data_IF_045758782804
#
_entry.id   IF_045758782804
#
_cell.length_a   1.000
_cell.length_b   1.000
_cell.length_c   1.000
_cell.angle_alpha   90.00
_cell.angle_beta   90.00
_cell.angle_gamma   90.00
#
_symmetry.space_group_name_H-M   'P 1'
#
loop_
_entity.id
_entity.type
_entity.pdbx_description
1 polymer ?
#
# COMPACT_ATOMS: atom_id res chain seq x y z
N UNK A 1 -42.93 56.43 49.69
CA UNK A 1 -44.08 56.43 50.61
C UNK A 1 -45.31 56.88 49.25
N UNK A 2 -46.04 56.46 49.72
CA UNK A 2 -47.38 56.78 48.97
C UNK A 2 -48.12 56.19 47.51
N UNK A 3 -48.98 55.25 47.35
CA UNK A 3 -49.88 55.21 47.97
C UNK A 3 -50.91 55.72 46.82
N UNK A 4 -52.12 54.82 46.79
CA UNK A 4 -53.14 55.36 46.27
C UNK A 4 -54.19 54.08 44.62
N UNK A 5 -54.71 53.12 45.55
CA UNK A 5 -55.70 52.82 44.82
C UNK A 5 -57.02 53.74 45.23
N UNK A 6 -58.62 53.32 44.99
CA UNK A 6 -59.26 52.80 43.60
C UNK A 6 -60.24 53.83 43.33
N UNK A 7 -61.35 53.22 42.61
CA UNK A 7 -62.26 52.54 42.22
C UNK A 7 -62.90 52.39 41.61
N UNK A 8 -63.99 51.49 40.95
CA UNK A 8 -65.09 50.94 40.36
C UNK A 8 -65.80 51.94 39.34
N UNK A 9 -66.97 51.03 38.49
CA UNK A 9 -68.54 51.03 38.79
C UNK A 9 -68.93 50.06 37.54
N UNK A 10 -69.64 49.02 37.99
CA UNK A 10 -70.39 48.45 36.50
C UNK A 10 -71.86 49.26 36.95
N UNK A 11 -72.66 49.63 35.86
CA UNK A 11 -73.43 47.85 35.59
C UNK A 11 -74.41 47.75 34.79
N UNK A 12 -74.36 46.93 33.93
CA UNK A 12 -76.27 46.35 33.43
C UNK A 12 -76.05 45.83 32.48
N UNK A 13 -76.09 44.63 32.00
CA UNK A 13 -77.37 43.67 30.77
C UNK A 13 -78.62 44.41 30.42
N UNK A 14 -79.01 44.42 29.72
CA UNK A 14 -79.61 43.05 29.50
C UNK A 14 -80.22 42.33 28.13
N UNK A 15 -79.56 41.65 27.52
CA UNK A 15 -80.35 40.36 26.95
C UNK A 15 -80.64 40.59 25.62
N UNK A 16 -80.72 39.48 24.78
CA UNK A 16 -81.10 39.52 23.06
C UNK A 16 -80.66 38.20 22.78
N UNK A 17 -81.29 37.17 22.52
CA UNK A 17 -81.73 35.93 22.32
C UNK A 17 -81.11 35.40 20.59
N UNK A 18 -81.20 33.87 20.84
CA UNK A 18 -80.77 33.41 19.86
C UNK A 18 -80.31 33.53 18.10
N UNK A 19 -79.50 32.75 18.09
CA UNK A 19 -79.83 31.30 16.86
C UNK A 19 -78.53 30.53 16.96
N UNK A 20 -78.66 29.67 16.91
CA UNK A 20 -77.47 28.27 16.75
C UNK A 20 -77.51 28.22 15.03
N UNK A 21 -75.76 28.16 14.86
CA UNK A 21 -75.26 27.61 13.53
C UNK A 21 -74.10 26.87 13.92
N UNK A 22 -74.19 25.85 13.28
CA UNK A 22 -73.15 24.79 13.48
C UNK A 22 -71.71 24.96 13.12
N UNK A 23 -70.51 25.21 13.88
CA UNK A 23 -69.26 25.17 13.68
C UNK A 23 -69.18 23.90 12.97
N UNK A 24 -68.16 24.09 11.77
CA UNK A 24 -67.56 22.68 11.23
C UNK A 24 -66.08 22.78 11.77
N UNK A 25 -65.81 21.65 12.35
CA UNK A 25 -64.94 21.01 13.21
C UNK A 25 -63.50 21.18 11.91
N UNK A 26 -62.39 21.17 12.19
CA UNK A 26 -61.45 21.45 11.09
C UNK A 26 -60.87 20.58 11.10
N UNK A 27 -61.11 19.58 10.09
CA UNK A 27 -60.38 18.31 9.39
C UNK A 27 -59.00 18.61 9.50
N UNK A 28 -58.13 17.81 10.74
CA UNK A 28 -56.60 17.10 10.48
C UNK A 28 -56.46 16.38 9.03
N UNK A 29 -56.45 17.31 8.24
CA UNK A 29 -56.05 16.42 6.72
C UNK A 29 -54.49 16.58 6.84
N UNK A 30 -53.29 15.61 7.72
CA UNK A 30 -52.39 15.40 7.43
C UNK A 30 -51.69 15.55 5.91
N UNK A 31 -51.14 15.93 5.36
CA UNK A 31 -50.51 15.80 4.16
C UNK A 31 -50.11 14.48 3.89
N UNK A 32 -50.85 13.94 2.91
CA UNK A 32 -51.10 12.48 2.96
C UNK A 32 -50.01 13.03 1.18
N UNK A 33 -49.05 12.07 1.39
CA UNK A 33 -48.02 12.04 0.04
C UNK A 33 -49.31 11.52 -1.36
N UNK A 34 -49.47 12.15 -2.34
CA UNK A 34 -49.99 11.78 -3.07
C UNK A 34 -49.10 10.72 -3.84
N UNK A 35 -49.77 9.93 -4.62
CA UNK A 35 -49.28 8.86 -4.97
C UNK A 35 -47.87 9.22 -5.93
N UNK A 36 -47.82 10.28 -6.26
CA UNK A 36 -46.77 10.70 -7.03
C UNK A 36 -46.10 11.20 -6.37
N UNK A 37 -45.87 11.79 -4.94
CA UNK A 37 -45.07 11.96 -3.69
C UNK A 37 -43.89 10.55 -3.29
N UNK A 38 -45.11 9.27 -3.19
CA UNK A 38 -44.73 8.22 -2.74
C UNK A 38 -43.78 7.44 -3.62
N UNK A 39 -43.97 7.85 -5.34
CA UNK A 39 -42.88 7.24 -6.27
C UNK A 39 -41.52 8.12 -6.16
N UNK A 40 -41.93 9.34 -6.12
CA UNK A 40 -40.77 10.04 -5.71
C UNK A 40 -39.94 9.68 -5.02
N UNK A 41 -40.10 9.40 -3.36
CA UNK A 41 -39.38 8.98 -2.13
C UNK A 41 -38.82 7.50 -2.70
N UNK A 42 -39.64 6.58 -3.33
CA UNK A 42 -39.52 5.29 -3.64
C UNK A 42 -37.98 5.69 -4.67
N UNK A 43 -38.10 6.01 -5.23
CA UNK A 43 -37.14 6.60 -6.76
C UNK A 43 -36.02 7.08 -5.81
N UNK A 44 -36.27 8.65 -5.56
CA UNK A 44 -35.00 8.88 -4.65
C UNK A 44 -34.31 7.60 -3.44
N UNK A 45 -34.68 6.33 -2.62
CA UNK A 45 -34.48 5.68 -1.83
C UNK A 45 -33.64 4.94 -2.61
N UNK A 46 -34.26 4.79 -4.09
CA UNK A 46 -33.57 3.10 -4.58
C UNK A 46 -32.40 3.89 -5.42
N UNK A 47 -32.43 5.46 -5.74
CA UNK A 47 -31.39 6.13 -6.33
C UNK A 47 -29.86 6.09 -5.40
N UNK A 48 -30.40 6.31 -3.96
CA UNK A 48 -29.23 6.47 -2.99
C UNK A 48 -28.62 5.38 -2.49
N UNK A 49 -29.52 3.67 -2.96
CA UNK A 49 -29.26 2.47 -2.37
C UNK A 49 -28.49 2.09 -3.53
N UNK A 50 -28.27 2.79 -4.94
CA UNK A 50 -27.35 2.25 -5.85
C UNK A 50 -25.97 2.82 -5.70
N UNK A 51 -26.13 4.57 -5.21
CA UNK A 51 -25.13 4.82 -4.81
C UNK A 51 -24.40 4.69 -3.65
N UNK A 52 -24.61 3.88 -2.55
CA UNK A 52 -24.86 3.51 -1.37
C UNK A 52 -23.54 1.55 -2.24
N UNK A 53 -24.24 1.46 -2.73
CA UNK A 53 -23.93 0.09 -3.75
C UNK A 53 -22.98 0.17 -4.14
N UNK A 54 -22.45 1.42 -5.31
CA UNK A 54 -22.00 1.59 -5.80
C UNK A 54 -20.32 1.98 -5.00
N UNK A 55 -20.47 2.47 -4.22
CA UNK A 55 -19.66 3.53 -3.22
C UNK A 55 -18.80 2.08 -2.10
N UNK A 56 -19.81 1.13 -1.75
CA UNK A 56 -19.18 -0.15 -1.31
C UNK A 56 -18.18 -0.86 -1.90
N UNK A 57 -18.71 -0.70 -3.60
CA UNK A 57 -18.25 -2.07 -4.46
C UNK A 57 -17.16 -1.08 -4.97
N UNK A 58 -16.81 0.35 -4.79
CA UNK A 58 -15.69 1.34 -4.97
C UNK A 58 -14.35 0.68 -3.82
N UNK A 59 -15.14 1.40 -2.65
CA UNK A 59 -14.22 0.64 -1.31
C UNK A 59 -13.92 -0.59 -0.94
N UNK A 60 -14.74 -1.81 -1.54
CA UNK A 60 -14.12 -3.27 -1.60
C UNK A 60 -13.19 -3.17 -2.76
N UNK A 61 -13.23 -2.52 -4.02
CA UNK A 61 -12.28 -2.88 -4.74
C UNK A 61 -10.98 -1.99 -4.31
N UNK A 62 -11.50 -0.97 -3.64
CA UNK A 62 -10.05 -0.13 -3.37
C UNK A 62 -9.33 -0.96 -1.55
N UNK A 63 -9.62 -1.65 -1.14
CA UNK A 63 -8.73 -2.47 0.09
C UNK A 63 -8.31 -3.87 -0.63
N UNK A 64 -7.78 -3.03 -1.89
CA UNK A 64 -6.75 -3.46 -2.46
C UNK A 64 -5.68 -1.95 -3.09
N UNK A 65 -5.91 -0.88 -2.57
CA UNK A 65 -5.07 0.17 -2.48
C UNK A 65 -3.78 -0.30 -1.94
N UNK A 66 -3.21 -0.50 -2.95
CA UNK A 66 -1.23 -0.59 -2.65
C UNK A 66 -1.05 1.06 -2.71
N UNK A 67 -1.03 1.00 -1.22
CA UNK A 67 -0.46 2.67 -0.61
C UNK A 67 0.66 2.76 -1.68
N UNK A 68 0.78 3.75 -2.93
CA UNK A 68 1.61 4.11 -3.55
C UNK A 68 2.63 5.16 -3.18
N UNK A 69 4.26 4.15 -3.31
CA UNK A 69 5.66 4.59 -2.71
C UNK A 69 5.66 6.29 -3.06
N UNK A 70 5.70 7.06 -2.51
CA UNK A 70 6.51 8.22 -2.80
C UNK A 70 7.64 8.52 -2.43
N UNK A 71 7.87 9.60 -2.70
CA UNK A 71 9.27 10.28 -2.17
C UNK A 71 9.11 10.10 -0.14
N UNK A 72 7.66 10.89 0.22
CA UNK A 72 7.56 11.07 1.65
C UNK A 72 7.58 9.54 2.01
N UNK A 73 7.25 8.38 1.62
CA UNK A 73 6.53 7.21 1.87
C UNK A 73 6.53 6.07 1.31
N UNK A 74 8.07 5.89 1.63
CA UNK A 74 8.70 5.02 0.53
C UNK A 74 8.51 4.06 1.15
N UNK A 75 8.15 3.69 2.23
CA UNK A 75 7.60 2.32 3.22
C UNK A 75 6.01 2.42 3.26
N UNK A 76 5.36 1.42 2.78
CA UNK A 76 4.15 1.46 2.88
C UNK A 76 3.67 0.25 3.87
N UNK A 77 4.31 -0.60 4.06
CA UNK A 77 3.66 -2.09 4.72
C UNK A 77 4.42 -1.97 6.18
N UNK A 78 4.11 -3.03 7.06
CA UNK A 78 4.49 -3.15 8.15
C UNK A 78 5.95 -4.07 8.01
N UNK A 79 6.56 -3.84 9.23
CA UNK A 79 7.77 -4.48 9.35
C UNK A 79 8.31 -5.93 8.95
N UNK A 80 7.11 -6.45 9.42
CA UNK A 80 6.97 -8.21 9.33
C UNK A 80 6.32 -8.82 7.87
N UNK A 81 6.43 -7.31 7.13
CA UNK A 81 6.30 -7.91 5.57
C UNK A 81 7.33 -7.44 4.55
N UNK A 82 8.49 -6.35 4.85
CA UNK A 82 9.80 -6.40 4.45
C UNK A 82 10.50 -6.93 4.63
N UNK A 83 10.43 -7.25 6.13
CA UNK A 83 12.29 -7.41 7.21
C UNK A 83 12.69 -8.94 6.22
N UNK A 84 11.47 -9.68 6.14
CA UNK A 84 12.10 -11.28 5.27
C UNK A 84 12.58 -10.84 3.84
N UNK A 85 12.12 -9.89 3.22
CA UNK A 85 12.38 -9.48 1.29
C UNK A 85 13.77 -8.94 1.65
N UNK A 86 14.16 -8.13 2.64
CA UNK A 86 15.53 -7.38 3.23
C UNK A 86 16.16 -8.43 3.07
N UNK A 87 16.49 -9.44 4.13
CA UNK A 87 17.21 -10.88 4.27
C UNK A 87 17.52 -11.12 2.98
N UNK A 88 16.40 -11.38 2.49
CA UNK A 88 16.26 -11.89 1.01
C UNK A 88 17.43 -11.49 0.67
N UNK A 89 17.14 -10.00 0.09
CA UNK A 89 18.30 -9.12 -0.66
C UNK A 89 19.07 -9.65 -0.51
N UNK A 90 19.94 -9.68 0.94
CA UNK A 90 21.38 -9.65 1.70
C UNK A 90 21.83 -10.84 1.19
N UNK A 91 21.35 -12.07 1.23
CA UNK A 91 21.46 -13.31 0.71
C UNK A 91 21.64 -13.87 -0.55
N UNK A 92 21.01 -13.30 -1.27
CA UNK A 92 20.64 -13.89 -2.13
C UNK A 92 22.00 -12.56 -3.34
N UNK A 93 22.09 -11.76 -2.60
CA UNK A 93 23.32 -10.38 -3.12
C UNK A 93 24.65 -11.56 -3.33
N UNK A 94 25.01 -11.92 -2.36
CA UNK A 94 25.86 -12.41 -1.50
C UNK A 94 26.19 -13.90 -2.78
N UNK A 95 25.08 -14.40 -3.27
CA UNK A 95 25.23 -15.48 -3.77
C UNK A 95 25.38 -15.16 -5.16
N UNK A 96 24.36 -14.03 -5.72
CA UNK A 96 25.25 -13.61 -7.18
C UNK A 96 25.76 -12.62 -7.38
N UNK A 97 27.11 -11.93 -6.46
CA UNK A 97 27.71 -11.32 -6.32
C UNK A 97 29.15 -11.83 -6.32
N UNK A 98 29.33 -13.42 -5.38
CA UNK A 98 30.26 -14.08 -5.44
C UNK A 98 30.02 -15.09 -6.44
N UNK A 99 30.93 -15.68 -6.55
CA UNK A 99 31.82 -16.71 -7.75
C UNK A 99 33.20 -17.75 -7.09
N UNK A 100 33.20 -18.48 -8.04
CA UNK A 100 34.46 -19.32 -7.48
C UNK A 100 34.42 -20.29 -8.98
N UNK A 101 36.11 -19.64 -9.29
CA UNK A 101 36.06 -20.48 -10.47
C UNK A 101 36.43 -22.15 -10.01
N UNK A 102 36.39 -22.96 -9.11
CA UNK A 102 36.41 -23.86 -8.80
C UNK A 102 34.68 -24.75 -8.87
N UNK A 103 33.90 -23.68 -8.80
CA UNK A 103 32.79 -24.37 -8.98
C UNK A 103 31.57 -22.85 -9.26
N UNK A 104 32.22 -22.71 -10.64
CA UNK A 104 31.81 -21.67 -11.97
C UNK A 104 30.35 -22.00 -11.99
N UNK A 105 29.99 -23.06 -12.53
CA UNK A 105 28.80 -23.57 -13.49
C UNK A 105 28.04 -23.58 -12.04
N UNK A 106 27.73 -24.49 -10.80
CA UNK A 106 27.25 -24.33 -9.90
C UNK A 106 27.14 -23.00 -9.18
N UNK A 107 27.81 -22.35 -9.25
CA UNK A 107 27.63 -20.99 -8.68
C UNK A 107 26.59 -20.35 -9.31
N UNK A 108 26.64 -20.45 -11.01
CA UNK A 108 25.55 -19.65 -11.80
C UNK A 108 24.08 -20.35 -11.49
N UNK A 109 24.06 -21.39 -11.39
CA UNK A 109 22.62 -22.43 -11.42
C UNK A 109 22.02 -22.33 -9.73
N UNK A 110 23.38 -21.98 -8.69
CA UNK A 110 22.51 -21.52 -6.86
C UNK A 110 21.90 -19.93 -7.29
N UNK A 111 22.93 -19.29 -8.04
CA UNK A 111 22.32 -17.72 -8.66
C UNK A 111 21.04 -17.34 -9.38
N UNK A 112 21.16 -18.43 -10.11
CA UNK A 112 19.40 -18.29 -10.74
C UNK A 112 18.32 -18.84 -9.92
N UNK A 113 18.75 -19.58 -8.61
CA UNK A 113 17.58 -19.94 -7.69
C UNK A 113 17.15 -18.97 -7.00
N UNK A 114 17.81 -17.89 -6.90
CA UNK A 114 17.55 -16.67 -6.15
C UNK A 114 16.70 -15.47 -6.89
N UNK A 115 17.05 -15.51 -8.06
CA UNK A 115 16.39 -14.20 -9.08
C UNK A 115 15.43 -14.40 -9.68
N UNK A 116 14.72 -13.77 -10.34
CA UNK A 116 13.30 -13.44 -11.28
C UNK A 116 14.39 -13.92 -13.10
N UNK A 117 13.57 -14.55 -13.45
CA UNK A 117 14.20 -15.14 -15.17
C UNK A 117 14.04 -13.86 -16.04
N UNK A 118 13.81 -12.55 -15.87
CA UNK A 118 14.15 -11.82 -16.50
C UNK A 118 15.63 -11.35 -16.12
N UNK A 119 15.88 -11.53 -15.00
CA UNK A 119 17.09 -10.72 -14.29
C UNK A 119 18.39 -12.02 -14.56
N UNK A 120 18.04 -12.91 -14.62
CA UNK A 120 18.93 -14.36 -14.78
C UNK A 120 19.53 -14.28 -15.84
N UNK A 121 18.11 -14.01 -17.11
CA UNK A 121 18.85 -13.40 -18.52
C UNK A 121 19.97 -13.03 -18.96
N UNK A 122 19.76 -11.62 -18.43
CA UNK A 122 20.44 -10.59 -17.97
C UNK A 122 22.33 -11.24 -17.74
N UNK A 123 21.68 -11.43 -16.45
CA UNK A 123 22.71 -12.49 -15.71
C UNK A 123 23.69 -13.41 -16.15
N UNK A 124 23.07 -14.08 -17.00
CA UNK A 124 23.95 -15.13 -17.57
C UNK A 124 24.74 -14.95 -18.86
N UNK A 125 23.75 -13.94 -19.72
CA UNK A 125 24.36 -13.63 -21.11
C UNK A 125 25.93 -12.88 -20.26
N UNK A 126 25.61 -11.93 -19.30
CA UNK A 126 27.05 -11.46 -18.26
C UNK A 126 28.01 -12.68 -18.02
N UNK A 127 27.92 -13.63 -17.60
CA UNK A 127 28.55 -14.09 -17.02
C UNK A 127 29.47 -15.42 -17.75
N UNK A 128 28.47 -15.47 -19.40
CA UNK A 128 29.17 -16.09 -20.37
C UNK A 128 30.13 -15.41 -21.04
N UNK A 129 30.56 -14.06 -21.11
CA UNK A 129 31.17 -13.39 -21.62
C UNK A 129 32.58 -13.45 -20.73
N UNK A 130 32.36 -13.41 -19.51
CA UNK A 130 33.58 -13.20 -18.38
C UNK A 130 34.23 -14.63 -18.10
N UNK A 131 33.47 -15.94 -18.69
CA UNK A 131 33.63 -17.27 -18.00
C UNK A 131 35.38 -17.45 -18.49
N UNK A 132 35.55 -17.28 -19.66
CA UNK A 132 37.16 -18.46 -19.61
C UNK A 132 37.89 -17.50 -18.86
N UNK A 133 38.28 -15.98 -18.46
CA UNK A 133 38.89 -15.08 -18.14
C UNK A 133 39.21 -15.77 -16.63
N UNK A 134 37.63 -15.75 -16.48
CA UNK A 134 37.62 -15.61 -14.89
C UNK A 134 37.83 -17.20 -13.96
N UNK A 135 38.20 -18.26 -14.68
CA UNK A 135 38.16 -19.78 -14.88
C UNK A 135 39.89 -19.68 -15.15
N UNK A 136 40.55 -19.07 -15.85
CA UNK A 136 41.88 -19.32 -16.23
C UNK A 136 43.10 -18.58 -14.98
N UNK A 137 41.98 -17.04 -14.59
CA UNK A 137 42.89 -16.38 -13.65
C UNK A 137 42.30 -16.84 -12.41
N UNK A 138 41.58 -17.81 -12.44
CA UNK A 138 41.74 -19.01 -11.27
C UNK A 138 40.61 -18.13 -10.07
N UNK A 139 39.72 -17.00 -10.20
CA UNK A 139 39.83 -15.63 -9.66
C UNK A 139 38.28 -16.94 -8.86
N UNK A 140 38.84 -15.65 -7.56
CA UNK A 140 37.89 -15.98 -6.36
C UNK A 140 37.25 -14.69 -5.76
N UNK A 141 35.63 -14.82 -6.46
CA UNK A 141 35.24 -13.39 -5.38
C UNK A 141 34.48 -13.77 -3.97
N UNK A 142 34.52 -13.42 -2.86
CA UNK A 142 34.00 -13.74 -1.77
C UNK A 142 33.07 -11.84 -1.20
N UNK A 143 31.79 -11.97 -1.12
CA UNK A 143 31.05 -11.02 -1.45
C UNK A 143 30.73 -11.18 0.68
N UNK A 144 30.46 -10.04 1.92
CA UNK A 144 30.21 -9.99 2.35
C UNK A 144 29.25 -9.04 2.95
N UNK A 145 27.92 -9.36 3.29
CA UNK A 145 26.72 -7.95 3.67
C UNK A 145 27.29 -7.61 4.86
N UNK A 146 27.39 -6.62 5.06
CA UNK A 146 28.38 -5.82 6.76
C UNK A 146 26.76 -4.97 7.32
N UNK A 147 25.76 -4.55 6.12
CA UNK A 147 24.80 -3.96 6.66
C UNK A 147 23.61 -3.54 6.03
N UNK A 148 22.54 -3.46 5.88
CA UNK A 148 21.41 -3.94 5.20
C UNK A 148 20.66 -2.72 5.72
N UNK A 149 19.36 -2.15 4.85
CA UNK A 149 18.56 -1.06 5.15
C UNK A 149 17.28 -0.94 4.31
N UNK A 150 16.28 -1.17 4.45
CA UNK A 150 14.97 -0.87 3.46
C UNK A 150 14.90 0.77 3.09
N UNK A 151 14.88 0.70 1.98
CA UNK A 151 14.63 2.24 1.25
C UNK A 151 13.54 2.38 0.61
N UNK A 152 12.77 1.23 0.13
CA UNK A 152 10.99 1.50 -0.42
C UNK A 152 10.61 -0.09 -0.25
N UNK A 153 9.40 -0.30 0.15
CA UNK A 153 8.84 -1.18 0.24
C UNK A 153 7.37 -0.76 -0.02
N UNK A 154 6.68 -1.75 -0.67
CA UNK A 154 5.41 -2.75 -1.01
C UNK A 154 5.07 -3.85 -0.72
N UNK A 155 3.71 -4.54 -0.65
CA UNK A 155 3.35 -5.74 -0.48
C UNK A 155 4.36 -6.67 -1.00
N UNK A 156 4.24 -6.63 -2.67
CA UNK A 156 4.81 -7.58 -3.87
C UNK A 156 6.55 -7.21 -3.84
N UNK A 157 6.79 -5.85 -3.92
CA UNK A 157 8.19 -5.67 -3.78
C UNK A 157 9.15 -4.65 -2.71
N UNK A 158 10.36 -5.13 -2.72
CA UNK A 158 11.32 -4.39 -1.43
C UNK A 158 12.50 -3.90 -2.20
N UNK A 159 12.92 -2.66 -2.19
CA UNK A 159 14.54 -2.43 -2.68
C UNK A 159 15.00 -2.03 -1.01
N UNK A 160 16.47 -2.41 -1.00
CA UNK A 160 17.30 -2.51 -0.51
C UNK A 160 18.03 -2.21 -0.13
N UNK A 161 19.08 -0.79 0.70
CA UNK A 161 20.07 -0.59 0.58
C UNK A 161 20.92 -1.36 1.05
N UNK A 162 22.27 -2.19 0.60
CA UNK A 162 23.32 -3.08 0.92
C UNK A 162 24.55 -2.08 1.23
N UNK A 163 25.68 -2.65 2.23
CA UNK A 163 26.87 -2.37 2.03
C UNK A 163 27.63 -3.42 2.28
N UNK A 164 28.51 -3.73 1.23
CA UNK A 164 29.21 -5.57 1.44
C UNK A 164 30.92 -4.89 1.19
N UNK A 165 30.83 -6.19 1.56
CA UNK A 165 32.89 -6.31 1.28
C UNK A 165 33.02 -6.71 0.29
N UNK A 166 33.77 -6.87 -0.82
CA UNK A 166 34.33 -7.82 -1.81
C UNK A 166 35.98 -8.29 -1.61
N UNK A 167 35.80 -9.34 -1.89
CA UNK A 167 37.53 -9.69 -1.83
C UNK A 167 37.49 -10.57 -3.02
N UNK A 168 38.44 -10.07 -3.96
CA UNK A 168 39.30 -10.83 -5.20
C UNK A 168 40.64 -11.36 -5.05
N UNK A 169 40.37 -12.69 -4.93
CA UNK A 169 41.93 -13.30 -5.19
C UNK A 169 41.93 -14.17 -6.53
N UNK A 170 43.00 -13.71 -7.04
CA UNK A 170 43.80 -14.36 -8.33
C UNK A 170 44.56 -15.05 -8.46
N UNK A 171 45.00 -15.78 -9.25
CA UNK A 171 45.58 -16.81 -9.37
C UNK A 171 47.82 -15.89 -9.41
N UNK A 172 48.29 -16.39 -8.01
CA UNK A 172 49.69 -15.54 -8.33
C UNK A 172 49.58 -14.46 -7.78
N UNK A 173 48.30 -13.57 -7.13
CA UNK A 173 48.18 -12.56 -6.71
C UNK A 173 47.88 -12.08 -5.25
N UNK A 174 48.05 -11.19 -4.33
CA UNK A 174 47.54 -10.87 -3.42
C UNK A 174 45.67 -10.46 -3.37
N UNK A 175 45.09 -11.01 -2.67
CA UNK A 175 44.22 -10.61 -2.48
C UNK A 175 43.63 -9.72 -2.53
N UNK A 176 42.62 -8.62 -2.76
CA UNK A 176 42.77 -7.20 -3.16
C UNK A 176 40.84 -7.12 -2.27
N UNK A 177 40.87 -6.04 -1.24
CA UNK A 177 39.74 -5.34 -0.90
C UNK A 177 38.99 -4.62 -1.88
N UNK A 178 37.97 -4.50 -1.52
CA UNK A 178 36.73 -3.15 -1.52
C UNK A 178 35.59 -2.88 -1.43
N UNK A 179 35.15 -1.59 -0.84
CA UNK A 179 33.85 -1.28 -0.16
C UNK A 179 32.89 -0.81 -1.25
N UNK A 180 31.59 -1.90 -1.29
CA UNK A 180 30.66 -1.64 -2.15
C UNK A 180 28.95 -0.73 -1.57
N UNK A 181 28.37 -0.74 -2.11
CA UNK A 181 27.01 -0.79 -1.97
C UNK A 181 26.41 -0.78 -2.79
N UNK A 182 25.02 -1.18 -3.06
CA UNK A 182 24.20 -1.43 -4.05
C UNK A 182 22.55 -1.43 -3.41
N UNK A 183 21.70 -1.11 -4.51
CA UNK A 183 20.36 -0.98 -4.24
C UNK A 183 19.94 -2.42 -5.02
N UNK A 184 19.41 -3.49 -4.30
CA UNK A 184 18.93 -4.94 -4.72
C UNK A 184 17.36 -4.47 -4.31
N UNK A 185 16.63 -4.69 -5.91
CA UNK A 185 15.09 -4.75 -5.28
C UNK A 185 14.71 -6.23 -5.35
N UNK A 186 13.82 -6.78 -4.63
CA UNK A 186 13.33 -7.81 -4.69
C UNK A 186 11.81 -7.77 -4.98
N UNK A 187 10.90 -8.95 -5.52
CA UNK A 187 9.71 -9.72 -5.52
C UNK A 187 9.18 -10.54 -4.90
N UNK A 188 8.19 -10.47 -4.74
CA UNK A 188 7.22 -11.47 -4.32
C UNK A 188 6.30 -12.71 -5.31
N UNK A 189 7.33 -13.53 -4.90
CA UNK A 189 6.64 -15.09 -6.12
C UNK A 189 6.14 -16.02 -5.22
N UNK A 190 5.64 -17.41 -6.07
CA UNK A 190 5.29 -18.28 -5.17
C UNK A 190 6.33 -18.96 -5.08
N UNK A 191 7.59 -18.80 -5.09
CA UNK A 191 9.01 -19.76 -4.97
C UNK A 191 9.50 -18.42 -3.54
N UNK A 192 8.89 -17.37 -2.89
CA UNK A 192 9.49 -16.41 -1.91
C UNK A 192 9.94 -15.66 -2.52
N UNK A 193 10.41 -14.64 -1.96
CA UNK A 193 11.68 -13.27 -2.35
C UNK A 193 12.53 -13.33 -3.36
N UNK A 194 12.68 -13.35 -4.79
CA UNK A 194 13.90 -13.29 -5.73
C UNK A 194 14.39 -11.97 -5.96
N UNK A 195 15.75 -11.87 -6.23
CA UNK A 195 16.36 -10.54 -6.85
C UNK A 195 15.60 -10.49 -8.21
N UNK A 196 15.68 -9.44 -8.52
CA UNK A 196 15.02 -8.51 -9.37
C UNK A 196 15.85 -7.62 -10.10
N UNK A 197 16.61 -7.16 -9.19
CA UNK A 197 17.57 -5.68 -10.30
C UNK A 197 18.78 -5.85 -8.78
N UNK A 198 19.99 -5.94 -9.41
CA UNK A 198 20.83 -5.34 -8.75
C UNK A 198 21.76 -3.95 -9.13
N UNK A 199 21.53 -2.91 -8.35
CA UNK A 199 22.30 -1.48 -9.01
C UNK A 199 23.38 -1.42 -7.78
N UNK A 200 24.94 -1.34 -8.72
CA UNK A 200 26.13 -1.11 -7.68
C UNK A 200 26.68 -0.06 -7.57
N UNK A 201 27.21 0.83 -6.70
CA UNK A 201 27.45 1.95 -6.91
C UNK A 201 29.16 2.29 -6.15
#
# INVERSE_FOLDING_TARGET
PGGGEPPSDRPSDPLGAAEAERAPSPGRGGPGLGRRGLLALVALVAFLTVVVAVEAVVLWRDDGQSATVSAERPVVVPERTWRPAVEAAAQGAEIVLGASWESYDEGIERARGVMTDEFAETYLATKEDVREEFVDQRTEVEVRVLGQAVTRATGSSVQALLFFNQYVTKKGAQTSFSEYRALVTVVDTPDGWLIDQIDTQ
#
